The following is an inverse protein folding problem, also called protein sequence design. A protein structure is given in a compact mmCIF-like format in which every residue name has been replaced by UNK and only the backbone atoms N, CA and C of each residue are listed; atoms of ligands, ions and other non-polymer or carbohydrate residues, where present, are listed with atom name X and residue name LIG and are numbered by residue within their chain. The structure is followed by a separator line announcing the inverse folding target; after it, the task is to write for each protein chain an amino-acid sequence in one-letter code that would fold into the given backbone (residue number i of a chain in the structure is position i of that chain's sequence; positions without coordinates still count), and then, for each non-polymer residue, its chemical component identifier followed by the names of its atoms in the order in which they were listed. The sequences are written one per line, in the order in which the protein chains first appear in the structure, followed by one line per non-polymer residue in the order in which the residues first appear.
data_IF_326902084480
#
_entry.id   IF_326902084480
#
_cell.length_a   1.000
_cell.length_b   1.000
_cell.length_c   1.000
_cell.angle_alpha   90.00
_cell.angle_beta   90.00
_cell.angle_gamma   90.00
#
_symmetry.space_group_name_H-M   'P 1'
#
loop_
_entity.id
_entity.type
_entity.pdbx_description
1 polymer ?
#
# COMPACT_ATOMS: atom_id res chain seq x y z
N UNK A 1 -31.40 -17.90 -21.23
CA UNK A 1 -30.55 -19.20 -21.64
C UNK A 1 -31.36 -20.34 -22.19
N UNK A 2 -31.34 -21.12 -23.21
CA UNK A 2 -31.56 -21.97 -24.44
C UNK A 2 -31.27 -22.91 -23.62
N UNK A 3 -32.17 -24.02 -23.15
CA UNK A 3 -32.08 -25.53 -22.48
C UNK A 3 -31.54 -26.17 -23.68
N UNK A 4 -29.87 -27.14 -23.56
CA UNK A 4 -29.56 -27.88 -24.81
C UNK A 4 -30.62 -28.79 -25.18
N UNK A 5 -31.11 -29.88 -24.36
CA UNK A 5 -32.14 -30.65 -24.48
C UNK A 5 -33.49 -30.53 -25.18
N UNK A 6 -34.28 -29.53 -24.80
CA UNK A 6 -35.51 -29.40 -25.62
C UNK A 6 -35.67 -27.79 -26.09
N UNK A 7 -34.46 -26.96 -26.43
CA UNK A 7 -34.15 -26.09 -26.77
C UNK A 7 -35.23 -24.65 -26.75
N UNK A 8 -35.80 -24.93 -25.49
CA UNK A 8 -37.12 -23.65 -24.66
C UNK A 8 -35.71 -22.71 -24.04
N UNK A 9 -36.36 -21.56 -23.85
CA UNK A 9 -35.35 -20.91 -22.46
C UNK A 9 -35.95 -21.13 -21.35
N UNK A 10 -34.65 -21.13 -20.94
CA UNK A 10 -34.56 -21.66 -18.99
C UNK A 10 -33.90 -20.34 -18.40
N UNK A 11 -34.46 -19.92 -17.14
CA UNK A 11 -33.85 -18.87 -16.27
C UNK A 11 -32.18 -19.12 -15.88
N UNK A 12 -31.41 -18.41 -15.82
CA UNK A 12 -30.06 -18.54 -15.53
C UNK A 12 -29.69 -19.17 -14.21
N UNK A 13 -30.70 -19.10 -13.03
CA UNK A 13 -30.79 -19.57 -11.65
C UNK A 13 -31.55 -20.95 -11.70
N UNK A 14 -31.99 -21.89 -12.25
CA UNK A 14 -32.92 -22.92 -12.53
C UNK A 14 -31.83 -23.94 -12.76
N UNK A 15 -31.83 -24.92 -11.54
CA UNK A 15 -31.03 -25.90 -11.73
C UNK A 15 -31.18 -27.03 -12.67
N UNK A 16 -32.69 -26.98 -13.27
CA UNK A 16 -33.23 -27.95 -14.24
C UNK A 16 -34.38 -27.81 -14.98
N UNK A 17 -34.29 -27.94 -16.24
CA UNK A 17 -35.20 -27.19 -16.91
C UNK A 17 -36.81 -27.79 -16.89
N UNK A 18 -37.65 -27.04 -16.34
CA UNK A 18 -38.94 -26.63 -16.13
C UNK A 18 -40.05 -27.99 -16.90
N UNK A 19 -39.04 -27.57 -18.38
CA UNK A 19 -40.39 -28.79 -19.31
C UNK A 19 -39.73 -30.39 -19.79
N UNK A 20 -38.35 -30.07 -19.68
CA UNK A 20 -38.07 -31.42 -19.89
C UNK A 20 -37.05 -32.44 -18.77
N UNK A 21 -37.08 -31.27 -17.54
CA UNK A 21 -36.22 -32.11 -16.78
C UNK A 21 -34.61 -31.81 -16.28
N UNK A 22 -33.94 -31.89 -17.72
CA UNK A 22 -33.12 -31.53 -17.96
C UNK A 22 -31.61 -30.69 -16.97
N UNK A 23 -30.47 -31.27 -16.46
CA UNK A 23 -30.11 -30.54 -15.12
C UNK A 23 -29.36 -28.81 -16.11
N UNK A 24 -29.46 -28.07 -15.85
CA UNK A 24 -28.62 -26.55 -16.53
C UNK A 24 -27.04 -26.46 -15.58
N UNK A 25 -26.39 -26.87 -16.48
CA UNK A 25 -24.81 -26.93 -15.81
C UNK A 25 -24.30 -26.07 -16.08
N UNK A 26 -25.03 -24.70 -15.90
CA UNK A 26 -24.69 -23.16 -16.13
C UNK A 26 -25.49 -22.87 -14.61
N UNK A 27 -26.35 -23.26 -14.42
CA UNK A 27 -27.13 -22.82 -13.18
C UNK A 27 -25.98 -23.26 -11.60
N UNK A 28 -25.57 -24.49 -12.17
CA UNK A 28 -24.98 -25.25 -10.98
C UNK A 28 -23.56 -24.30 -11.05
N UNK A 29 -22.91 -24.63 -11.84
CA UNK A 29 -21.83 -23.56 -11.87
C UNK A 29 -21.87 -21.93 -12.03
N UNK A 30 -22.90 -21.15 -11.62
CA UNK A 30 -23.36 -20.19 -11.40
C UNK A 30 -23.50 -19.99 -10.07
N UNK A 31 -23.95 -21.19 -9.49
CA UNK A 31 -24.52 -21.07 -8.02
C UNK A 31 -23.11 -21.29 -6.95
N UNK A 32 -22.38 -22.46 -7.42
CA UNK A 32 -20.53 -22.83 -6.97
C UNK A 32 -19.97 -21.34 -6.71
N UNK A 33 -20.33 -20.18 -8.06
CA UNK A 33 -19.53 -19.00 -8.15
C UNK A 33 -20.58 -18.18 -7.10
N UNK A 34 -21.39 -18.12 -6.75
CA UNK A 34 -22.28 -17.14 -6.06
C UNK A 34 -21.77 -17.44 -4.30
N UNK A 35 -21.31 -19.10 -4.15
CA UNK A 35 -21.33 -19.55 -3.07
C UNK A 35 -19.82 -19.50 -2.42
N UNK A 36 -18.81 -19.13 -3.72
CA UNK A 36 -17.16 -18.87 -3.55
C UNK A 36 -17.34 -17.32 -2.93
N UNK A 37 -18.09 -15.93 -3.71
CA UNK A 37 -18.39 -15.04 -4.02
C UNK A 37 -18.88 -14.48 -2.08
N UNK A 38 -19.60 -15.18 -1.74
CA UNK A 38 -19.80 -15.19 -0.42
C UNK A 38 -19.51 -15.52 0.48
N UNK A 39 -18.52 -16.49 0.48
CA UNK A 39 -17.39 -16.80 1.70
C UNK A 39 -16.53 -16.33 1.57
N UNK A 40 -15.89 -15.37 0.35
CA UNK A 40 -15.31 -14.28 -0.03
C UNK A 40 -15.34 -13.40 0.96
N UNK A 41 -16.97 -13.22 0.57
CA UNK A 41 -17.18 -11.89 1.37
C UNK A 41 -17.51 -11.93 3.26
N UNK A 42 -17.96 -12.67 3.43
CA UNK A 42 -17.92 -13.21 4.70
C UNK A 42 -16.90 -13.24 5.52
N UNK A 43 -15.73 -13.86 4.96
CA UNK A 43 -14.31 -14.17 5.57
C UNK A 43 -13.64 -12.52 5.23
N UNK A 44 -13.60 -11.90 4.25
CA UNK A 44 -13.44 -10.19 4.07
C UNK A 44 -14.31 -9.20 5.33
N UNK A 45 -15.48 -9.51 5.30
CA UNK A 45 -16.16 -9.08 6.53
C UNK A 45 -16.07 -9.70 7.89
N UNK A 46 -15.17 -10.33 8.37
CA UNK A 46 -14.75 -10.91 9.26
C UNK A 46 -13.04 -10.84 9.92
N UNK A 47 -12.65 -10.67 8.60
CA UNK A 47 -11.23 -9.71 8.71
C UNK A 47 -11.22 -8.29 9.20
N UNK A 48 -12.45 -7.02 8.67
CA UNK A 48 -12.77 -5.89 9.07
C UNK A 48 -12.99 -5.71 10.21
N UNK A 49 -13.70 -6.56 10.46
CA UNK A 49 -14.51 -6.92 12.26
C UNK A 49 -13.43 -7.04 12.77
N UNK A 50 -12.53 -8.05 12.86
CA UNK A 50 -11.26 -8.62 13.67
C UNK A 50 -10.56 -7.24 13.50
N UNK A 51 -10.64 -6.45 12.45
CA UNK A 51 -9.15 -5.47 12.75
C UNK A 51 -9.89 -4.33 13.43
N UNK A 52 -11.32 -3.97 13.37
CA UNK A 52 -11.98 -2.89 13.39
C UNK A 52 -11.88 -2.94 15.01
N UNK A 53 -12.21 -4.18 15.91
CA UNK A 53 -11.49 -4.16 17.10
C UNK A 53 -10.52 -4.62 17.58
N UNK A 54 -9.04 -4.35 16.92
CA UNK A 54 -8.05 -4.45 17.01
C UNK A 54 -7.68 -3.04 17.35
N UNK A 55 -8.26 -1.68 16.49
CA UNK A 55 -8.16 -0.65 16.03
C UNK A 55 -8.65 0.01 17.22
N UNK A 56 -9.90 -0.52 18.36
CA UNK A 56 -10.81 0.22 19.10
C UNK A 56 -9.57 0.71 20.09
N UNK A 57 -8.64 -0.17 20.21
CA UNK A 57 -7.84 0.14 21.13
C UNK A 57 -6.59 0.97 21.20
N UNK A 58 -6.28 1.40 19.53
CA UNK A 58 -5.67 2.36 18.87
C UNK A 58 -6.86 3.95 19.04
N UNK A 59 -6.35 4.43 19.35
CA UNK A 59 -6.87 6.28 19.77
C UNK A 59 -7.40 6.24 18.50
N UNK A 60 -8.15 7.44 18.38
CA UNK A 60 -9.16 8.02 17.58
C UNK A 60 -8.22 8.74 16.32
N UNK A 61 -7.06 9.25 16.53
CA UNK A 61 -5.90 9.51 15.48
C UNK A 61 -5.42 8.83 15.11
N UNK A 62 -4.96 6.98 15.16
CA UNK A 62 -4.69 5.55 14.53
C UNK A 62 -5.58 5.87 13.48
N UNK A 63 -6.95 5.48 13.71
CA UNK A 63 -7.83 5.30 12.96
C UNK A 63 -8.10 6.11 11.86
N UNK A 64 -7.85 7.57 12.13
CA UNK A 64 -7.97 9.10 11.06
C UNK A 64 -6.72 8.29 10.05
N UNK A 65 -5.44 8.02 10.78
CA UNK A 65 -4.65 7.70 10.03
C UNK A 65 -4.88 6.31 9.10
N UNK A 66 -5.24 5.56 9.04
CA UNK A 66 -5.20 3.97 8.56
C UNK A 66 -6.57 4.41 7.37
N UNK A 67 -7.33 5.33 7.44
CA UNK A 67 -8.25 5.62 6.24
C UNK A 67 -7.69 6.65 5.43
N UNK A 68 -6.61 7.48 5.79
CA UNK A 68 -6.06 8.15 4.65
C UNK A 68 -4.86 7.51 4.43
N UNK A 69 -4.30 6.70 4.69
CA UNK A 69 -3.16 5.65 4.36
C UNK A 69 -4.14 4.49 2.71
N UNK A 70 -5.00 4.28 3.34
CA UNK A 70 -6.05 3.65 2.51
C UNK A 70 -6.75 4.44 1.31
N UNK A 71 -7.02 5.32 1.78
CA UNK A 71 -7.44 6.52 0.20
C UNK A 71 -6.68 7.26 -0.76
N UNK A 72 -5.04 7.38 -0.03
CA UNK A 72 -3.71 7.46 -1.01
C UNK A 72 -3.38 6.54 -1.57
N UNK A 73 -2.98 5.40 -1.34
CA UNK A 73 -3.10 4.04 -2.01
C UNK A 73 -3.86 3.55 -2.98
N UNK A 74 -5.01 4.10 -3.33
CA UNK A 74 -6.00 3.80 -4.48
C UNK A 74 -5.99 4.64 -5.07
N UNK A 75 -5.19 5.81 -4.90
CA UNK A 75 -5.05 7.11 -5.69
C UNK A 75 -3.66 7.00 -6.50
N UNK A 76 -2.62 6.25 -5.73
CA UNK A 76 -1.16 5.92 -6.31
C UNK A 76 -1.30 4.66 -7.43
N UNK A 77 -1.90 3.63 -6.81
CA UNK A 77 -2.22 2.25 -7.87
C UNK A 77 -2.97 2.89 -9.58
N UNK A 78 -3.67 3.84 -9.34
CA UNK A 78 -4.55 4.18 -10.38
C UNK A 78 -3.32 5.25 -11.16
N UNK A 79 -2.66 6.18 -10.16
CA UNK A 79 -1.05 6.89 -11.21
C UNK A 79 -0.19 5.95 -11.66
N UNK A 80 0.05 4.83 -11.03
CA UNK A 80 1.27 4.05 -11.48
C UNK A 80 1.09 3.49 -12.41
N UNK A 81 -0.52 2.83 -12.86
CA UNK A 81 -0.45 2.19 -13.86
C UNK A 81 -0.62 2.67 -15.43
N UNK A 82 -0.34 4.59 -15.22
CA UNK A 82 -0.45 5.14 -16.12
C UNK A 82 0.93 5.65 -16.94
N UNK A 83 2.12 5.32 -15.96
CA UNK A 83 3.46 5.53 -16.73
C UNK A 83 4.23 4.51 -17.69
N UNK A 84 4.15 5.25 -18.92
CA UNK A 84 5.13 4.86 -19.55
C UNK A 84 4.87 5.14 -21.48
N UNK A 85 5.60 6.74 -21.02
CA UNK A 85 5.25 7.25 -22.35
C UNK A 85 6.89 8.51 -21.79
N UNK A 86 8.00 8.26 -22.84
CA UNK A 86 8.93 8.58 -22.59
C UNK A 86 8.61 10.89 -23.19
N UNK A 87 7.79 10.90 -23.70
CA UNK A 87 7.41 11.99 -24.06
C UNK A 87 6.36 12.60 -22.73
N UNK A 88 5.33 12.30 -21.99
CA UNK A 88 5.35 12.81 -20.72
C UNK A 88 5.93 12.82 -19.31
N UNK A 89 7.55 12.20 -20.04
CA UNK A 89 8.40 12.55 -18.57
C UNK A 89 9.44 13.84 -18.93
N UNK A 90 9.34 14.47 -20.27
CA UNK A 90 9.78 15.53 -20.75
C UNK A 90 9.01 17.16 -20.44
N UNK A 91 7.23 16.03 -20.47
CA UNK A 91 6.52 17.57 -20.73
C UNK A 91 6.29 17.74 -18.83
N UNK A 92 6.14 17.02 -17.63
CA UNK A 92 6.65 17.07 -16.27
C UNK A 92 7.65 17.53 -16.09
N UNK A 93 8.61 17.36 -16.54
CA UNK A 93 9.94 18.06 -16.30
C UNK A 93 10.31 19.84 -16.98
N UNK A 94 9.32 19.76 -17.98
CA UNK A 94 9.15 21.44 -18.37
C UNK A 94 8.36 21.99 -17.52
N UNK A 95 7.34 21.16 -17.15
CA UNK A 95 6.14 21.98 -16.26
C UNK A 95 6.72 22.17 -15.14
N UNK A 96 7.83 21.50 -14.51
CA UNK A 96 8.53 21.39 -12.93
C UNK A 96 9.55 22.59 -13.13
N UNK A 97 9.90 22.72 -14.46
CA UNK A 97 11.21 24.18 -14.64
C UNK A 97 10.72 25.47 -14.39
N UNK A 98 9.13 25.61 -14.81
CA UNK A 98 7.98 26.48 -15.27
C UNK A 98 7.49 26.99 -13.73
N UNK A 99 7.32 25.56 -13.12
CA UNK A 99 6.15 26.11 -11.48
C UNK A 99 7.21 25.89 -10.47
N UNK A 100 8.10 25.77 -10.19
CA UNK A 100 9.20 25.16 -9.26
C UNK A 100 9.35 26.18 -7.91
N UNK A 101 8.82 27.21 -7.38
CA UNK A 101 8.41 27.95 -6.29
C UNK A 101 7.40 27.40 -6.32
N UNK A 102 6.11 27.32 -6.89
CA UNK A 102 4.73 26.88 -6.35
C UNK A 102 4.92 25.10 -5.96
N UNK A 103 5.75 24.51 -6.74
CA UNK A 103 5.47 23.82 -6.07
C UNK A 103 6.84 23.04 -4.55
N UNK A 104 7.79 23.89 -4.76
CA UNK A 104 8.44 24.27 -3.11
C UNK A 104 7.45 24.56 -2.27
N UNK A 105 6.85 25.64 -2.47
CA UNK A 105 5.42 26.03 -1.34
C UNK A 105 4.59 24.35 -1.15
N UNK A 106 4.17 24.17 -2.40
CA UNK A 106 3.09 23.20 -2.30
C UNK A 106 3.79 21.83 -1.21
N UNK A 107 4.96 21.50 -1.92
CA UNK A 107 6.14 20.43 -1.08
C UNK A 107 6.15 20.52 0.50
N UNK A 108 6.23 21.73 1.05
CA UNK A 108 6.44 22.16 2.25
C UNK A 108 5.01 22.00 2.94
N UNK A 109 4.09 22.28 2.26
CA UNK A 109 2.75 22.35 2.77
C UNK A 109 2.23 20.68 3.29
N UNK A 110 2.71 20.19 1.93
CA UNK A 110 2.21 18.45 2.48
C UNK A 110 3.02 17.91 3.70
N UNK A 111 4.38 18.31 3.84
CA UNK A 111 5.02 18.41 4.83
C UNK A 111 4.63 18.58 6.28
N UNK A 112 3.99 19.84 6.26
CA UNK A 112 3.37 20.54 7.26
C UNK A 112 2.03 19.84 7.91
N UNK A 113 1.25 18.94 6.84
CA UNK A 113 0.09 18.45 7.13
C UNK A 113 0.57 16.87 7.39
N UNK A 114 1.55 16.78 7.27
CA UNK A 114 1.85 15.18 7.83
C UNK A 114 1.68 14.46 6.47
N UNK A 115 1.46 14.70 5.29
CA UNK A 115 1.28 14.22 4.07
C UNK A 115 2.31 13.27 3.36
N UNK A 116 2.85 12.60 4.32
CA UNK A 116 4.55 12.15 4.02
C UNK A 116 4.34 10.99 2.68
N UNK A 117 3.38 10.78 2.11
CA UNK A 117 3.23 9.98 0.88
C UNK A 117 2.68 10.33 -0.02
N UNK A 118 2.04 11.54 0.12
CA UNK A 118 1.70 12.32 -1.29
C UNK A 118 2.91 13.02 -1.54
N UNK A 119 3.69 13.63 -0.96
CA UNK A 119 4.80 14.31 -1.10
C UNK A 119 5.68 13.62 -1.58
N UNK A 120 6.17 12.49 -1.44
CA UNK A 120 6.50 11.52 -2.35
C UNK A 120 5.71 10.73 -3.66
N UNK A 121 4.84 11.03 -3.61
CA UNK A 121 3.56 11.24 -5.21
C UNK A 121 3.97 11.77 -5.66
N UNK A 122 4.12 12.99 -5.32
CA UNK A 122 3.90 14.20 -6.16
C UNK A 122 5.32 14.75 -6.34
N UNK A 123 6.69 14.37 -5.27
CA UNK A 123 7.76 14.69 -6.21
C UNK A 123 8.23 13.48 -7.45
N UNK A 124 7.49 12.36 -7.53
CA UNK A 124 7.57 11.12 -8.72
C UNK A 124 6.81 11.88 -9.63
N UNK A 125 5.08 12.27 -9.10
CA UNK A 125 4.42 12.98 -10.73
C UNK A 125 4.97 13.93 -11.41
N UNK A 126 5.69 15.13 -10.93
CA UNK A 126 6.74 16.19 -11.53
C UNK A 126 8.07 15.94 -11.80
N UNK A 127 8.59 14.92 -11.71
CA UNK A 127 10.40 14.90 -11.84
C UNK A 127 10.69 14.93 -11.00
N UNK A 128 10.73 15.59 -9.68
CA UNK A 128 11.80 15.95 -9.05
C UNK A 128 11.86 15.39 -7.76
N UNK A 129 11.76 14.17 -7.67
CA UNK A 129 12.73 13.05 -7.06
C UNK A 129 14.12 12.63 -6.99
N UNK A 130 14.16 12.02 -8.38
CA UNK A 130 16.13 12.13 -8.61
C UNK A 130 16.98 13.70 -8.34
N UNK A 131 16.21 14.31 -9.21
CA UNK A 131 17.03 15.47 -9.52
C UNK A 131 16.30 17.15 -8.61
N UNK A 132 16.03 17.54 -7.62
CA UNK A 132 15.64 18.37 -7.23
C UNK A 132 16.24 19.68 -7.33
N UNK A 133 15.26 20.53 -7.56
CA UNK A 133 15.77 22.17 -8.36
C UNK A 133 16.66 22.48 -7.22
N UNK A 134 17.24 23.47 -6.62
CA UNK A 134 17.35 24.70 -5.87
C UNK A 134 16.90 24.88 -4.95
N UNK A 135 15.41 25.34 -5.39
CA UNK A 135 14.53 25.36 -4.48
C UNK A 135 14.17 24.82 -3.57
N UNK A 136 14.52 23.33 -3.57
CA UNK A 136 13.87 22.32 -3.12
C UNK A 136 15.26 21.85 -2.18
N UNK A 137 16.18 22.19 -1.87
CA UNK A 137 17.50 22.31 -1.60
C UNK A 137 17.46 21.86 -0.04
N UNK A 138 16.74 22.78 0.73
CA UNK A 138 15.71 22.80 2.17
C UNK A 138 15.69 21.73 2.85
N UNK A 139 14.89 20.64 1.58
CA UNK A 139 14.02 19.44 1.90
C UNK A 139 14.98 18.27 1.45
N UNK A 140 15.91 18.34 0.66
CA UNK A 140 16.90 17.47 0.05
C UNK A 140 17.11 16.22 1.00
N UNK A 141 17.31 16.21 2.17
CA UNK A 141 17.70 15.49 3.51
C UNK A 141 16.31 14.71 3.94
N UNK A 142 15.04 15.82 3.44
CA UNK A 142 14.07 15.23 4.08
C UNK A 142 13.43 14.21 3.01
N UNK A 143 13.78 14.34 1.71
CA UNK A 143 13.24 13.82 0.35
C UNK A 143 13.73 12.19 0.47
N UNK A 144 14.98 12.17 0.48
CA UNK A 144 15.83 10.88 1.07
C UNK A 144 15.21 9.98 2.02
N UNK A 145 15.03 10.48 3.05
CA UNK A 145 14.11 9.64 4.16
C UNK A 145 12.64 9.14 3.31
N UNK A 146 12.08 10.86 2.96
CA UNK A 146 10.85 9.85 2.56
C UNK A 146 11.37 9.12 1.59
N UNK A 147 12.05 9.01 0.38
CA UNK A 147 11.88 7.86 -0.15
C UNK A 147 11.82 6.27 0.14
N UNK A 148 12.85 6.24 1.24
CA UNK A 148 12.80 5.19 1.28
C UNK A 148 11.84 4.72 2.34
N UNK A 149 10.97 5.92 3.43
CA UNK A 149 9.75 5.29 3.57
C UNK A 149 8.49 5.13 2.95
N UNK A 150 8.48 5.84 1.80
CA UNK A 150 7.24 5.28 0.44
C UNK A 150 7.81 3.98 -0.01
N UNK A 151 8.84 4.08 0.05
CA UNK A 151 9.11 2.55 -0.84
C UNK A 151 8.58 1.11 0.30
N UNK A 152 8.95 0.94 1.77
CA UNK A 152 8.53 0.21 2.86
C UNK A 152 6.86 0.63 2.72
N UNK A 153 6.32 1.94 3.11
CA UNK A 153 4.80 1.58 3.37
C UNK A 153 3.97 1.02 1.81
N UNK A 154 4.64 1.28 0.61
CA UNK A 154 4.11 0.89 -0.86
C UNK A 154 4.62 -1.11 -0.76
N UNK A 155 5.81 -1.42 -0.24
CA UNK A 155 5.52 -3.09 -0.23
C UNK A 155 4.62 -3.87 0.98
N UNK A 156 4.21 -2.91 1.98
CA UNK A 156 3.28 -3.20 3.43
C UNK A 156 1.94 -3.37 2.69
N UNK A 157 1.89 -2.56 1.89
CA UNK A 157 0.48 -2.45 1.08
C UNK A 157 0.33 -3.57 0.51
N UNK A 158 1.24 -3.73 -0.91
CA UNK A 158 1.37 -4.87 -1.88
C UNK A 158 1.06 -6.13 -0.78
N UNK A 159 2.11 -6.47 -0.01
CA UNK A 159 1.96 -7.57 0.52
C UNK A 159 0.70 -8.05 1.04
N UNK A 160 -0.25 -6.99 1.83
CA UNK A 160 -1.36 -7.42 2.67
C UNK A 160 -2.77 -7.50 1.63
N UNK A 161 -2.78 -6.68 0.59
CA UNK A 161 -3.45 -6.58 -0.44
C UNK A 161 -3.27 -7.97 -0.99
N UNK A 162 -2.27 -8.53 -1.72
CA UNK A 162 -2.13 -9.42 -2.37
C UNK A 162 -1.83 -10.86 -1.21
N UNK A 163 -1.58 -11.00 -0.16
CA UNK A 163 -1.25 -12.14 0.51
C UNK A 163 -2.32 -13.43 0.26
N UNK A 164 -3.68 -12.50 -0.11
CA UNK A 164 -4.52 -14.22 -0.24
C UNK A 164 -4.53 -14.43 -2.01
N UNK A 165 -4.03 -13.99 -2.79
CA UNK A 165 -3.82 -14.50 -4.34
C UNK A 165 -2.93 -15.53 -3.99
N UNK A 166 -3.37 -16.93 -4.81
CA UNK A 166 -2.69 -18.17 -4.68
C UNK A 166 -1.36 -17.75 -6.05
N UNK A 167 -1.39 -17.37 -6.97
CA UNK A 167 -0.74 -16.67 -7.94
C UNK A 167 0.46 -15.62 -7.64
N UNK A 168 0.37 -14.89 -6.01
CA UNK A 168 1.40 -14.28 -5.61
C UNK A 168 2.48 -14.41 -4.98
N UNK A 169 2.19 -16.00 -4.57
CA UNK A 169 2.86 -16.67 -3.46
C UNK A 169 4.41 -16.47 -4.28
N UNK A 170 5.23 -16.38 -4.91
CA UNK A 170 6.44 -15.92 -5.61
C UNK A 170 6.87 -15.00 -5.75
N UNK A 171 5.82 -13.83 -5.70
CA UNK A 171 5.37 -12.39 -5.52
C UNK A 171 5.99 -11.93 -4.17
N UNK A 172 5.09 -12.60 -3.17
CA UNK A 172 5.16 -12.46 -1.81
C UNK A 172 6.77 -12.84 -1.37
N UNK A 173 7.52 -13.64 -1.24
CA UNK A 173 8.80 -13.66 -1.34
C UNK A 173 9.85 -12.43 -1.54
N UNK A 174 9.22 -11.82 -2.58
CA UNK A 174 10.32 -10.77 -3.21
C UNK A 174 10.01 -10.24 -2.81
N UNK A 175 8.52 -9.18 -2.22
CA UNK A 175 8.46 -8.17 -1.48
C UNK A 175 8.50 -8.28 -0.50
N UNK A 176 8.60 -9.20 0.37
CA UNK A 176 9.07 -9.40 1.79
C UNK A 176 10.55 -8.80 1.65
N UNK A 177 11.12 -9.47 1.13
CA UNK A 177 13.20 -9.28 0.88
C UNK A 177 13.25 -7.76 0.69
N UNK A 178 12.41 -7.58 -0.38
CA UNK A 178 12.73 -5.68 -0.48
C UNK A 178 12.48 -4.76 0.66
N UNK A 179 11.12 -5.15 1.25
CA UNK A 179 10.73 -4.32 2.45
C UNK A 179 11.89 -4.32 3.56
N UNK A 180 12.28 -5.67 3.61
CA UNK A 180 13.61 -5.74 4.89
C UNK A 180 14.35 -5.06 4.35
N UNK A 181 14.94 -4.85 2.80
CA UNK A 181 16.13 -3.95 2.14
C UNK A 181 15.74 -2.33 2.27
N UNK A 182 14.84 -2.31 2.20
CA UNK A 182 13.96 -0.75 2.12
C UNK A 182 13.47 -0.61 4.12
N UNK A 183 13.48 -1.03 4.52
CA UNK A 183 13.40 -0.61 6.16
C UNK A 183 15.02 -0.50 6.48
N UNK A 184 15.91 -1.43 6.21
CA UNK A 184 17.36 -1.32 6.58
C UNK A 184 17.89 0.33 6.02
N UNK A 185 17.48 0.25 4.63
CA UNK A 185 18.19 1.31 3.86
C UNK A 185 17.10 2.48 4.30
N UNK A 186 15.98 2.70 5.02
CA UNK A 186 15.15 3.76 5.98
C UNK A 186 16.21 3.94 7.26
N UNK A 187 16.81 3.50 7.95
CA UNK A 187 17.08 3.57 8.65
C UNK A 187 18.54 3.67 8.36
N UNK A 188 18.91 3.40 7.90
CA UNK A 188 20.43 3.90 7.73
C UNK A 188 20.49 5.25 6.84
N UNK A 189 19.58 5.78 6.40
CA UNK A 189 19.18 7.14 6.09
C UNK A 189 19.14 8.44 6.74
N UNK A 190 18.02 7.50 7.80
CA UNK A 190 17.76 8.70 8.86
C UNK A 190 18.47 8.87 9.84
N UNK A 191 19.44 7.91 10.11
CA UNK A 191 20.60 7.97 10.72
C UNK A 191 21.49 8.76 10.53
N UNK A 192 21.93 8.75 9.01
CA UNK A 192 22.93 9.97 8.43
C UNK A 192 22.20 11.18 8.41
N UNK A 193 21.11 11.01 8.25
CA UNK A 193 20.38 12.51 7.47
C UNK A 193 19.84 13.40 9.03
N UNK A 194 19.16 12.92 10.24
CA UNK A 194 18.76 13.55 10.98
C UNK A 194 19.61 14.08 12.34
N UNK A 195 20.76 13.35 12.53
CA UNK A 195 21.60 13.80 13.12
C UNK A 195 22.85 15.29 12.29
N UNK A 196 22.43 15.06 11.01
CA UNK A 196 23.40 16.44 10.39
C UNK A 196 22.01 17.62 10.32
N UNK A 197 21.20 16.90 10.22
CA UNK A 197 20.09 18.05 10.06
C UNK A 197 20.06 19.24 11.13
N UNK A 198 20.14 20.77 10.68
CA UNK A 198 20.08 21.57 11.59
C UNK A 198 18.74 22.39 11.68
N UNK A 199 18.00 21.72 10.63
CA UNK A 199 16.79 23.04 10.51
C UNK A 199 15.62 21.59 11.66
N UNK A 200 14.91 22.14 12.85
CA UNK A 200 14.26 21.12 13.55
C UNK A 200 13.26 20.70 13.19
N UNK A 201 12.47 21.77 12.36
CA UNK A 201 11.40 21.17 11.50
C UNK A 201 11.53 20.11 10.39
N UNK A 202 12.40 19.75 9.82
CA UNK A 202 12.56 19.17 9.16
C UNK A 202 13.35 17.87 9.51
N UNK A 203 13.96 17.85 10.43
CA UNK A 203 14.41 16.79 11.65
C UNK A 203 12.83 16.21 12.31
N UNK A 204 11.48 17.15 12.58
CA UNK A 204 10.53 16.37 12.85
C UNK A 204 10.15 15.59 11.72
N UNK A 205 9.88 16.40 10.49
CA UNK A 205 9.08 15.12 9.66
C UNK A 205 9.73 14.03 9.24
N UNK A 206 11.19 14.26 9.68
CA UNK A 206 11.92 12.61 9.36
C UNK A 206 11.53 11.67 10.47
N UNK A 207 11.57 11.96 11.81
CA UNK A 207 11.12 11.45 13.21
C UNK A 207 9.83 11.04 13.00
N UNK A 208 8.55 11.83 12.13
CA UNK A 208 7.48 11.90 11.90
C UNK A 208 7.11 10.45 11.05
N UNK A 209 7.86 10.61 10.19
CA UNK A 209 7.83 9.33 9.59
C UNK A 209 8.44 8.07 10.02
N UNK A 210 8.97 7.91 11.18
CA UNK A 210 9.77 6.79 11.22
C UNK A 210 8.54 6.10 12.82
N UNK A 211 7.85 7.34 13.39
CA UNK A 211 6.60 6.96 14.17
C UNK A 211 5.29 6.16 13.21
N UNK A 212 5.20 6.95 12.10
CA UNK A 212 4.21 6.48 10.76
C UNK A 212 4.35 5.55 10.64
N UNK A 213 5.56 4.87 10.16
CA UNK A 213 5.86 3.73 9.54
C UNK A 213 6.42 2.61 10.68
N UNK A 214 6.03 2.71 12.10
CA UNK A 214 6.32 1.72 13.28
C UNK A 214 4.76 1.87 13.33
N UNK A 215 4.08 2.70 13.46
CA UNK A 215 2.18 2.45 13.36
C UNK A 215 2.14 1.56 12.23
N UNK A 216 2.20 1.65 10.81
CA UNK A 216 2.08 0.93 10.15
C UNK A 216 2.58 -0.52 10.05
N UNK A 217 3.60 -0.62 10.35
CA UNK A 217 4.18 -2.35 10.73
C UNK A 217 3.23 -2.71 11.81
N UNK A 218 3.00 -2.30 12.92
CA UNK A 218 1.35 -2.43 13.94
C UNK A 218 0.41 -3.16 13.36
N UNK A 219 -0.30 -2.08 12.19
CA UNK A 219 -1.54 -2.17 12.08
C UNK A 219 -1.20 -3.41 10.32
N UNK A 220 -0.08 -2.95 9.82
CA UNK A 220 -0.19 -4.32 7.96
C UNK A 220 0.40 -5.50 8.96
N UNK A 221 0.99 -5.71 9.99
CA UNK A 221 1.52 -7.02 10.21
C UNK A 221 1.05 -7.45 11.57
N UNK A 222 0.02 -6.35 11.82
CA UNK A 222 -0.80 -6.94 13.13
C UNK A 222 0.42 -7.48 14.56
N UNK A 223 1.22 -6.86 14.32
CA UNK A 223 2.39 -6.38 15.54
C UNK A 223 1.84 -5.90 16.66
N UNK A 224 2.39 -5.68 17.75
CA UNK A 224 2.57 -5.17 19.31
C UNK A 224 3.96 -4.12 18.79
N UNK A 225 3.97 -2.78 19.89
CA UNK A 225 5.02 -2.54 20.05
C UNK A 225 6.72 -2.84 20.01
N UNK A 226 6.22 -3.90 21.17
CA UNK A 226 7.37 -4.95 21.59
C UNK A 226 7.90 -5.28 20.59
N UNK A 227 6.67 -6.32 19.58
CA UNK A 227 7.02 -6.95 18.30
C UNK A 227 7.69 -6.20 16.95
N UNK A 228 7.35 -4.55 17.22
CA UNK A 228 8.30 -3.79 15.90
C UNK A 228 9.44 -3.62 16.36
N UNK A 229 9.77 -3.36 17.63
CA UNK A 229 10.96 -3.14 17.87
C UNK A 229 12.04 -4.10 18.05
N UNK A 230 11.56 -5.62 18.18
CA UNK A 230 12.32 -6.81 18.29
C UNK A 230 13.03 -7.06 16.90
N UNK A 231 11.84 -6.87 15.83
CA UNK A 231 11.81 -6.82 14.46
C UNK A 231 12.89 -6.31 13.81
N UNK A 232 13.00 -4.86 14.29
CA UNK A 232 13.84 -3.88 13.59
C UNK A 232 15.44 -4.40 14.45
N UNK A 233 15.48 -4.97 15.87
CA UNK A 233 16.81 -5.52 16.01
C UNK A 233 17.46 -7.03 15.19
N UNK A 234 16.53 -7.30 14.11
CA UNK A 234 17.06 -9.15 13.81
C UNK A 234 17.72 -8.51 12.40
N UNK A 235 18.15 -9.81 12.35
CA UNK A 235 18.91 -9.62 10.66
C UNK A 235 17.84 -9.56 9.76
N UNK A 236 18.71 -9.34 8.44
CA UNK A 236 17.67 -9.16 7.08
C UNK A 236 17.02 -10.75 7.18
N UNK A 237 17.12 -11.50 7.37
CA UNK A 237 16.91 -12.93 6.70
C UNK A 237 15.80 -13.32 7.98
N UNK A 238 16.34 -13.01 9.24
CA UNK A 238 15.06 -13.21 10.43
C UNK A 238 14.42 -12.13 10.52
N UNK A 239 14.48 -11.24 10.26
CA UNK A 239 12.88 -10.20 9.25
C UNK A 239 12.16 -10.56 8.53
N UNK A 240 12.63 -11.30 7.31
CA UNK A 240 12.31 -11.90 6.44
C UNK A 240 11.21 -12.92 6.68
N UNK A 241 11.90 -13.82 7.33
CA UNK A 241 11.12 -15.14 8.32
C UNK A 241 10.24 -14.84 8.96
N UNK A 242 10.22 -13.45 9.78
CA UNK A 242 9.04 -13.44 10.98
C UNK A 242 8.20 -12.48 10.05
N UNK A 243 8.49 -11.54 9.35
CA UNK A 243 6.83 -10.76 8.40
C UNK A 243 6.73 -11.99 7.72
N UNK A 244 7.17 -13.11 7.05
CA UNK A 244 6.51 -14.53 6.27
C UNK A 244 5.70 -15.27 7.36
N UNK A 245 6.22 -15.58 8.35
CA UNK A 245 5.27 -16.25 9.33
C UNK A 245 4.09 -15.15 9.78
N UNK A 246 4.02 -14.16 10.29
CA UNK A 246 2.88 -13.44 10.15
C UNK A 246 1.76 -12.94 9.13
N UNK A 247 2.04 -13.19 8.07
CA UNK A 247 1.59 -13.07 6.54
C UNK A 247 0.36 -14.36 6.07
N UNK A 248 1.49 -15.73 6.60
CA UNK A 248 1.09 -16.45 6.21
C UNK A 248 -0.35 -17.71 7.41
N UNK A 249 0.07 -17.15 8.47
CA UNK A 249 -0.63 -17.48 9.58
C UNK A 249 -2.01 -16.91 9.57
N UNK A 250 -2.62 -15.83 9.26
CA UNK A 250 -4.09 -15.31 8.54
C UNK A 250 -4.78 -16.22 7.71
#
# INVERSE_FOLDING_TARGET
MICEKCKREIGPEELKCPNCGADNPFAVQHKQNMQKYQNKYAATEKQVNTFSKSVEGLGKKAAILIVLIIGIIVTCIITSMNYADPDEDKAARRDAEKNVVAYAEEADEMLERGEYVEFVSFLYAHELMNFPPEEFEHLRKVIYVAREYYECIKLMEAMVLRSDDPDYFDGLDTDIKNFCMYLEGFYEVLDAQKDSEKDEKNRGYMLDMEDELHAAMRVYFSMDEDEVRNLLDMSRAQKAVKIQEVLRHE
#
